data_IF_633870091500
#
_entry.id   IF_633870091500
#
_cell.length_a   1.000
_cell.length_b   1.000
_cell.length_c   1.000
_cell.angle_alpha   90.00
_cell.angle_beta   90.00
_cell.angle_gamma   90.00
#
_symmetry.space_group_name_H-M   'P 1'
#
loop_
_entity.id
_entity.type
_entity.pdbx_description
1 polymer ?
#
# COMPACT_ATOMS: atom_id res chain seq x y z
N UNK A 1 -0.59 7.93 7.37
CA UNK A 1 0.54 7.82 5.84
C UNK A 1 1.76 6.73 6.59
N UNK A 2 1.12 5.62 4.91
CA UNK A 2 2.26 4.39 5.23
C UNK A 2 3.10 4.89 4.36
N UNK A 3 4.53 4.22 4.61
CA UNK A 3 5.80 4.02 4.36
C UNK A 3 6.54 2.89 4.39
N UNK A 4 7.13 2.94 3.00
CA UNK A 4 8.01 1.52 2.87
C UNK A 4 9.08 1.72 3.18
N UNK A 5 10.03 1.47 4.20
CA UNK A 5 11.22 2.13 4.51
C UNK A 5 12.02 0.86 3.64
N UNK A 6 13.30 1.10 3.30
CA UNK A 6 14.63 0.30 3.32
C UNK A 6 15.38 0.99 3.67
N UNK A 7 15.92 -0.09 4.73
CA UNK A 7 17.20 0.79 4.99
C UNK A 7 18.16 -0.40 4.64
N UNK A 8 18.99 0.82 3.84
CA UNK A 8 20.13 0.74 3.58
C UNK A 8 20.88 0.47 4.96
N UNK A 9 21.28 -0.37 4.75
CA UNK A 9 22.82 -1.36 5.64
C UNK A 9 23.99 -0.53 5.37
N UNK A 10 24.22 0.92 5.84
CA UNK A 10 25.00 1.58 6.39
C UNK A 10 25.45 2.23 7.72
N UNK A 11 26.11 1.91 8.48
CA UNK A 11 26.56 1.77 9.71
C UNK A 11 25.71 2.16 11.30
N UNK A 12 26.47 0.89 11.51
CA UNK A 12 26.37 0.82 12.91
C UNK A 12 27.64 2.01 13.88
N UNK A 13 26.04 2.77 14.49
CA UNK A 13 26.52 3.22 16.22
C UNK A 13 25.30 3.47 16.32
N UNK A 14 25.81 2.55 17.66
CA UNK A 14 24.62 2.57 18.65
C UNK A 14 24.53 4.13 19.24
N UNK A 15 23.20 4.54 19.14
CA UNK A 15 22.30 5.28 20.01
C UNK A 15 20.82 5.38 20.43
N UNK A 16 20.39 4.93 21.52
CA UNK A 16 19.00 4.47 21.98
C UNK A 16 18.48 5.89 21.72
N UNK A 17 17.69 6.13 21.03
CA UNK A 17 16.41 6.96 20.50
C UNK A 17 15.37 5.83 20.22
N UNK A 18 15.07 5.71 22.09
CA UNK A 18 13.45 5.04 21.69
C UNK A 18 12.51 6.53 21.18
N UNK A 19 11.68 6.04 19.85
CA UNK A 19 10.94 7.00 19.27
C UNK A 19 9.31 5.93 19.04
N UNK A 20 9.26 6.04 20.56
CA UNK A 20 7.49 5.44 20.06
C UNK A 20 7.14 6.28 18.53
N UNK A 21 6.89 4.91 17.82
CA UNK A 21 6.59 5.14 16.65
C UNK A 21 4.81 5.14 16.87
N UNK A 22 4.04 6.39 17.02
CA UNK A 22 2.51 6.14 17.05
C UNK A 22 2.27 5.74 15.99
N UNK A 23 1.10 4.03 16.48
CA UNK A 23 0.59 3.18 15.02
C UNK A 23 -0.43 4.30 15.01
N UNK A 24 -0.21 5.32 13.66
CA UNK A 24 -1.03 5.58 13.56
C UNK A 24 -1.82 5.49 12.02
N UNK A 25 -3.62 4.76 13.17
CA UNK A 25 -4.30 4.12 13.02
C UNK A 25 -5.43 5.37 11.84
N UNK A 26 -5.34 5.29 10.98
CA UNK A 26 -5.99 6.43 10.07
C UNK A 26 -7.70 6.43 10.09
N UNK A 27 -7.65 6.24 11.35
CA UNK A 27 -9.08 5.98 11.60
C UNK A 27 -10.66 6.99 10.87
N UNK A 28 -10.45 8.13 9.86
CA UNK A 28 -10.89 9.36 9.78
C UNK A 28 -11.46 8.83 8.26
N UNK A 29 -11.64 7.55 7.16
CA UNK A 29 -11.61 7.85 5.86
C UNK A 29 -12.31 6.50 5.58
N UNK A 30 -12.97 5.57 6.60
CA UNK A 30 -13.58 4.27 5.99
C UNK A 30 -12.90 3.67 5.10
N UNK A 31 -11.84 3.49 4.59
CA UNK A 31 -10.64 2.88 4.30
C UNK A 31 -9.61 2.48 5.19
N UNK A 32 -9.42 1.23 5.24
CA UNK A 32 -8.15 0.87 6.21
C UNK A 32 -7.19 0.17 5.20
N UNK A 33 -5.78 0.56 5.58
CA UNK A 33 -5.07 -0.06 4.81
C UNK A 33 -4.20 -0.70 5.95
N UNK A 34 -3.41 -2.01 6.04
CA UNK A 34 -2.62 -2.51 6.68
C UNK A 34 -1.74 -3.99 6.11
N UNK A 35 0.17 -3.63 6.31
CA UNK A 35 0.04 -2.72 7.44
C UNK A 35 0.54 -1.20 6.86
N UNK A 36 0.53 -0.64 8.11
CA UNK A 36 0.52 1.12 7.90
C UNK A 36 2.09 0.96 7.50
N UNK A 37 3.08 0.21 7.74
CA UNK A 37 4.78 0.25 7.06
C UNK A 37 4.82 -1.04 6.98
N UNK A 38 5.87 -1.38 6.47
CA UNK A 38 5.72 -2.11 5.63
C UNK A 38 7.69 -2.66 5.30
N UNK A 39 8.17 -3.25 5.53
CA UNK A 39 9.54 -3.66 5.68
C UNK A 39 9.67 -5.38 4.65
N UNK A 40 10.38 -4.94 3.80
CA UNK A 40 10.31 -6.57 2.99
C UNK A 40 12.35 -6.78 2.91
N UNK A 41 12.87 -7.27 2.67
CA UNK A 41 13.82 -7.51 1.82
C UNK A 41 14.16 -8.07 0.58
N UNK A 42 15.09 -7.09 -0.02
CA UNK A 42 14.68 -7.66 -1.69
C UNK A 42 14.97 -8.89 -2.08
N UNK A 43 14.47 -9.48 -3.03
CA UNK A 43 13.89 -10.62 -3.08
C UNK A 43 13.28 -11.47 -2.86
N UNK A 44 12.32 -11.02 -1.78
CA UNK A 44 10.87 -11.26 -1.05
C UNK A 44 9.73 -10.74 -1.41
N UNK A 45 8.55 -12.08 -1.07
CA UNK A 45 7.59 -11.31 -1.40
C UNK A 45 6.72 -10.54 -0.37
N UNK A 46 5.94 -9.79 -0.42
CA UNK A 46 5.43 -8.65 0.37
C UNK A 46 3.82 -8.50 0.23
N UNK A 47 3.10 -8.33 1.29
CA UNK A 47 1.32 -7.94 0.88
C UNK A 47 0.72 -6.97 1.53
N UNK A 48 0.19 -5.74 0.85
CA UNK A 48 -0.82 -4.95 1.58
C UNK A 48 -1.86 -4.94 1.10
N UNK A 49 -3.16 -5.36 2.38
CA UNK A 49 -4.09 -4.91 2.56
C UNK A 49 -4.76 -4.01 2.35
N UNK A 50 -5.71 -3.49 1.78
CA UNK A 50 -6.64 -2.54 1.77
C UNK A 50 -8.32 -2.90 1.77
N UNK A 51 -9.03 -2.75 3.07
CA UNK A 51 -10.43 -3.14 3.08
C UNK A 51 -11.29 -1.52 2.91
N UNK A 52 -12.69 -1.50 3.14
CA UNK A 52 -13.10 -0.37 3.35
C UNK A 52 -14.49 -0.77 3.90
N UNK A 53 -15.10 0.22 4.33
CA UNK A 53 -16.81 0.10 5.02
C UNK A 53 -17.93 1.01 4.18
N UNK A 54 -17.78 1.51 2.86
CA UNK A 54 -18.39 2.41 2.67
C UNK A 54 -19.42 2.37 1.59
N UNK A 55 -20.08 0.60 1.93
CA UNK A 55 -21.17 0.31 1.14
C UNK A 55 -21.27 -0.71 0.30
N UNK A 56 -22.00 -0.79 -0.97
CA UNK A 56 -22.00 -1.27 -1.64
C UNK A 56 -21.82 -0.88 -3.02
N UNK A 57 -22.24 0.51 -2.72
CA UNK A 57 -22.24 1.58 -3.97
C UNK A 57 -20.95 1.83 -4.35
N UNK A 58 -19.51 1.35 -3.69
CA UNK A 58 -17.97 1.64 -2.93
C UNK A 58 -17.73 0.41 -3.85
N UNK A 59 -17.62 0.20 -5.54
CA UNK A 59 -17.51 -1.05 -6.11
C UNK A 59 -15.82 -1.20 -6.79
N UNK A 60 -15.52 0.35 -6.29
CA UNK A 60 -14.02 0.29 -7.32
C UNK A 60 -13.06 0.55 -6.18
N UNK A 61 -11.67 0.05 -6.28
CA UNK A 61 -10.71 0.14 -5.26
C UNK A 61 -9.28 0.52 -6.39
N UNK A 62 -8.65 1.34 -5.59
CA UNK A 62 -7.35 1.92 -6.31
C UNK A 62 -6.45 1.67 -5.57
N UNK A 63 -5.02 1.88 -6.34
CA UNK A 63 -3.72 1.85 -5.54
C UNK A 63 -2.78 2.33 -6.44
N UNK A 64 -2.34 3.20 -5.49
CA UNK A 64 -1.67 4.45 -5.74
C UNK A 64 -0.25 4.36 -5.20
N UNK A 65 1.18 4.21 -5.95
CA UNK A 65 2.45 4.55 -5.27
C UNK A 65 2.51 5.97 -5.57
N UNK A 66 3.62 6.41 -4.56
CA UNK A 66 4.60 8.14 -4.50
C UNK A 66 5.64 7.61 -4.61
N UNK A 67 6.79 7.79 -5.27
CA UNK A 67 8.15 7.45 -5.20
C UNK A 67 8.87 8.77 -4.97
N UNK A 68 10.40 9.06 -4.15
CA UNK A 68 10.51 10.09 -3.56
C UNK A 68 10.83 11.06 -5.29
N UNK A 69 10.22 12.32 -5.00
CA UNK A 69 10.49 12.92 -6.17
C UNK A 69 9.41 12.84 -6.91
N UNK A 70 8.70 11.83 -7.13
CA UNK A 70 8.04 11.63 -8.06
C UNK A 70 6.30 12.11 -7.76
N UNK A 71 4.85 12.15 -8.81
CA UNK A 71 3.70 12.78 -8.25
C UNK A 71 3.49 11.07 -8.55
N UNK A 72 2.27 10.91 -7.87
CA UNK A 72 1.49 9.89 -7.10
C UNK A 72 0.86 9.40 -8.42
N UNK A 73 1.65 8.03 -9.07
CA UNK A 73 0.84 7.28 -9.80
C UNK A 73 -0.15 5.62 -9.43
N UNK A 74 -1.12 5.85 -10.54
CA UNK A 74 -1.95 4.76 -10.09
C UNK A 74 -1.24 3.61 -10.48
N UNK A 75 -1.30 2.10 -10.01
CA UNK A 75 -0.48 1.04 -10.18
C UNK A 75 -1.48 0.25 -10.63
N UNK A 76 -2.82 -0.13 -9.51
CA UNK A 76 -3.37 -1.13 -9.88
C UNK A 76 -5.34 -0.51 -9.09
N UNK A 77 -5.96 -0.64 -10.43
CA UNK A 77 -7.27 -0.90 -10.46
C UNK A 77 -8.57 -2.03 -10.58
N UNK A 78 -9.26 -2.05 -9.24
CA UNK A 78 -10.11 -3.12 -9.57
C UNK A 78 -11.34 -2.70 -9.45
N UNK A 79 -12.43 -3.01 -10.33
CA UNK A 79 -13.84 -2.96 -10.45
C UNK A 79 -14.55 -4.24 -10.96
N UNK A 80 -15.75 -4.06 -10.44
CA UNK A 80 -16.53 -5.20 -10.73
C UNK A 80 -16.71 -5.86 -12.66
N UNK A 81 -15.78 -6.86 -12.66
CA UNK A 81 -15.98 -7.30 -14.11
C UNK A 81 -14.61 -6.57 -14.61
N UNK A 82 -13.99 -5.78 -14.15
CA UNK A 82 -12.51 -4.70 -14.71
C UNK A 82 -11.54 -4.96 -13.69
N UNK A 83 -10.13 -5.17 -14.32
CA UNK A 83 -8.78 -4.52 -13.57
C UNK A 83 -7.89 -4.50 -14.02
N UNK A 84 -7.48 -3.06 -13.68
CA UNK A 84 -5.82 -2.77 -14.25
C UNK A 84 -4.70 -2.88 -13.62
N UNK A 85 -3.74 -3.57 -13.82
CA UNK A 85 -2.62 -3.95 -13.05
C UNK A 85 -1.38 -3.58 -13.96
N UNK A 86 -0.22 -2.79 -12.99
CA UNK A 86 0.88 -2.70 -13.85
C UNK A 86 2.02 -3.25 -12.87
N UNK A 87 2.41 -4.26 -13.14
CA UNK A 87 3.74 -4.74 -12.75
C UNK A 87 3.42 -5.54 -11.23
N UNK A 88 1.96 -5.13 -10.27
CA UNK A 88 2.14 -5.34 -9.65
C UNK A 88 0.72 -6.51 -9.26
N UNK A 89 0.67 -7.50 -8.85
CA UNK A 89 -0.49 -8.36 -8.73
C UNK A 89 -1.12 -8.13 -7.05
N UNK A 90 -2.59 -8.25 -7.67
CA UNK A 90 -3.96 -8.09 -6.81
C UNK A 90 -5.01 -9.14 -6.18
N UNK A 91 -5.21 -9.02 -4.88
CA UNK A 91 -5.96 -9.99 -4.66
C UNK A 91 -7.18 -9.50 -4.26
N UNK A 92 -8.47 -10.11 -4.29
CA UNK A 92 -9.66 -9.56 -4.26
C UNK A 92 -10.46 -8.42 -5.33
N UNK A 93 -12.21 -8.35 -5.44
CA UNK A 93 -12.87 -7.68 -6.24
C UNK A 93 -12.98 -6.36 -6.35
N UNK A 94 -12.52 -5.76 -5.10
CA UNK A 94 -12.08 -3.91 -5.11
C UNK A 94 -13.86 -3.76 -3.61
N UNK A 95 -14.54 -4.66 -3.89
CA UNK A 95 -15.87 -4.00 -3.38
C UNK A 95 -15.86 -4.22 -1.85
N UNK A 96 -14.82 -4.34 -1.08
CA UNK A 96 -14.68 -4.62 0.33
C UNK A 96 -13.40 -4.46 0.97
N UNK A 97 -12.21 -5.14 0.01
CA UNK A 97 -10.81 -5.94 -0.24
C UNK A 97 -10.44 -5.69 -1.01
N UNK A 98 -9.44 -5.34 -1.45
CA UNK A 98 -7.85 -5.61 -2.48
C UNK A 98 -6.78 -5.59 -2.01
N UNK A 99 -5.73 -6.43 -2.08
CA UNK A 99 -4.24 -6.73 -1.32
C UNK A 99 -3.81 -6.48 -2.26
N UNK A 100 -2.63 -5.82 -2.57
CA UNK A 100 -1.74 -5.26 -3.41
C UNK A 100 -0.51 -6.61 -2.86
N UNK A 101 -0.05 -7.22 -4.02
CA UNK A 101 1.09 -8.24 -3.67
C UNK A 101 2.45 -8.19 -4.88
N UNK A 102 3.25 -8.55 -3.88
CA UNK A 102 5.01 -7.73 -4.62
C UNK A 102 5.37 -8.89 -4.47
N UNK A 103 6.02 -10.18 -5.57
CA UNK A 103 5.99 -11.46 -5.72
C UNK A 103 8.12 -11.25 -5.48
N UNK A 104 8.47 -10.24 -5.87
CA UNK A 104 10.07 -9.96 -5.56
C UNK A 104 10.22 -8.76 -5.21
N UNK A 105 10.62 -8.25 -4.06
CA UNK A 105 10.92 -6.45 -3.66
C UNK A 105 11.89 -6.53 -4.53
N UNK A 106 12.12 -4.98 -4.69
CA UNK A 106 13.23 -4.50 -5.30
C UNK A 106 13.40 -3.35 -4.72
N UNK A 107 14.46 -2.22 -4.91
CA UNK A 107 14.67 -0.88 -4.81
C UNK A 107 13.56 0.45 -5.29
N UNK A 108 13.29 -0.37 -6.61
CA UNK A 108 11.98 0.24 -7.47
C UNK A 108 10.76 0.48 -6.95
N UNK A 109 10.49 -0.91 -5.71
CA UNK A 109 9.17 -0.91 -5.05
C UNK A 109 9.05 0.35 -3.88
N UNK A 110 10.31 1.07 -3.50
CA UNK A 110 10.37 1.61 -2.73
C UNK A 110 9.71 2.69 -2.68
N UNK A 111 8.58 2.93 -1.98
CA UNK A 111 7.36 4.08 -2.51
C UNK A 111 6.30 4.44 -1.09
N UNK A 112 5.78 5.43 -1.28
CA UNK A 112 4.26 5.39 -0.09
C UNK A 112 3.58 4.68 -1.09
N UNK A 113 2.53 3.96 -0.53
CA UNK A 113 1.27 3.26 -1.24
C UNK A 113 0.03 3.82 -0.56
N UNK A 114 -0.69 4.13 -1.18
CA UNK A 114 -2.36 4.60 -1.33
C UNK A 114 -3.49 4.03 -1.66
N UNK A 115 -4.10 3.27 -0.86
CA UNK A 115 -5.69 2.70 -1.29
C UNK A 115 -6.72 3.57 -1.40
N UNK A 116 -7.85 3.48 -2.08
CA UNK A 116 -8.33 4.44 -2.23
C UNK A 116 -10.11 3.87 -2.27
N UNK A 117 -11.04 4.13 -2.50
CA UNK A 117 -11.77 3.38 -2.64
C UNK A 117 -13.47 4.52 -3.33
N UNK A 118 -13.76 4.08 -4.47
CA UNK A 118 -15.32 5.19 -5.28
C UNK A 118 -16.13 4.16 -5.54
N UNK A 119 -17.04 5.14 -5.87
CA UNK A 119 -18.19 4.54 -6.84
C UNK A 119 -18.05 4.73 -8.21
N UNK A 120 -18.67 3.25 -8.76
CA UNK A 120 -18.61 2.89 -10.23
C UNK A 120 -19.90 4.01 -10.62
N UNK A 121 -19.22 4.80 -11.66
CA UNK A 121 -19.58 6.33 -12.36
C UNK A 121 -20.26 5.38 -13.59
#
# INVERSE_FOLDING_TARGET
LNKLSFISWDFLHFSLFHTNFPTGHGEGSGVTQNPAILWAPIGNSSQMNCSHNKGIDYSQMYWYHQRPGENMQLIVFTAVGEAYQKNFEITGDGREEASLHIANVTDVHTAVYFCAASTQF
#
